data_IF_281155311127
#
_entry.id   IF_281155311127
#
_cell.length_a   1.000
_cell.length_b   1.000
_cell.length_c   1.000
_cell.angle_alpha   90.00
_cell.angle_beta   90.00
_cell.angle_gamma   90.00
#
_symmetry.space_group_name_H-M   'P 1'
#
loop_
_entity.id
_entity.type
_entity.pdbx_description
1 polymer ?
#
# COMPACT_ATOMS: atom_id res chain seq x y z
N UNK A 1 -7.32 -10.00 -5.59
CA UNK A 1 -7.21 -8.15 -5.08
C UNK A 1 -7.85 -7.42 -5.07
N UNK A 2 -8.52 -7.07 -4.00
CA UNK A 2 -9.64 -6.21 -3.09
C UNK A 2 -9.17 -4.47 -2.71
N UNK A 3 -10.29 -3.86 -3.81
CA UNK A 3 -9.75 -2.99 -2.69
C UNK A 3 -10.60 -2.14 -1.65
N UNK A 4 -10.20 -1.58 -0.66
CA UNK A 4 -11.19 -1.05 0.56
C UNK A 4 -10.89 0.36 -0.13
N UNK A 5 -12.27 1.08 -0.25
CA UNK A 5 -12.67 2.54 0.07
C UNK A 5 -13.99 3.12 0.67
N UNK A 6 -13.77 4.28 1.62
CA UNK A 6 -14.49 4.50 2.55
C UNK A 6 -16.11 5.22 1.71
N UNK A 7 -15.35 5.15 0.32
CA UNK A 7 -16.81 5.46 -0.34
C UNK A 7 -17.71 4.23 -1.09
N UNK A 8 -16.99 3.23 -0.79
CA UNK A 8 -17.93 1.70 -1.60
C UNK A 8 -18.19 0.52 -0.31
N UNK A 9 -18.05 0.98 0.69
CA UNK A 9 -18.61 -0.07 1.79
C UNK A 9 -19.32 0.62 2.54
N UNK A 10 -20.96 -0.27 2.79
CA UNK A 10 -21.69 -0.07 3.22
C UNK A 10 -21.65 -0.43 4.85
N UNK A 11 -20.56 -0.62 5.19
CA UNK A 11 -20.38 -1.09 6.75
C UNK A 11 -19.89 0.25 8.00
N UNK A 12 -20.61 0.71 8.58
CA UNK A 12 -20.42 2.18 8.95
C UNK A 12 -19.31 2.05 9.77
N UNK A 13 -19.26 1.18 10.26
CA UNK A 13 -18.04 1.38 11.57
C UNK A 13 -16.58 0.79 10.82
N UNK A 14 -16.23 -0.08 9.59
CA UNK A 14 -15.56 0.13 8.85
C UNK A 14 -15.64 1.69 7.33
N UNK A 15 -16.73 1.96 7.44
CA UNK A 15 -16.44 3.16 6.81
C UNK A 15 -15.53 4.86 7.36
N UNK A 16 -15.61 4.89 8.53
CA UNK A 16 -15.22 5.57 9.85
C UNK A 16 -13.65 5.17 9.85
N UNK A 17 -13.59 3.59 9.86
CA UNK A 17 -11.82 3.39 9.79
C UNK A 17 -11.11 4.07 8.14
N UNK A 18 -11.75 3.57 7.38
CA UNK A 18 -11.03 4.01 6.05
C UNK A 18 -10.96 5.04 5.66
N UNK A 19 -11.71 5.90 6.57
CA UNK A 19 -11.86 7.87 6.40
C UNK A 19 -10.42 8.00 7.25
N UNK A 20 -10.50 7.52 8.53
CA UNK A 20 -9.13 7.87 9.41
C UNK A 20 -8.11 7.29 8.51
N UNK A 21 -8.04 6.35 8.18
CA UNK A 21 -6.90 5.73 6.98
C UNK A 21 -6.26 6.88 6.23
N UNK A 22 -7.61 7.45 5.64
CA UNK A 22 -7.22 8.05 4.51
C UNK A 22 -6.76 9.26 5.06
N UNK A 23 -6.73 10.17 5.79
CA UNK A 23 -7.08 11.72 6.54
C UNK A 23 -5.43 10.72 7.16
N UNK A 24 -5.11 10.11 7.67
CA UNK A 24 -3.87 10.10 7.71
C UNK A 24 -2.83 9.86 7.00
N UNK A 25 -2.80 8.74 6.21
CA UNK A 25 -2.39 8.89 4.80
C UNK A 25 -1.89 10.12 3.94
N UNK A 26 -3.07 10.74 3.92
CA UNK A 26 -2.72 11.75 3.31
C UNK A 26 -1.73 13.14 3.71
N UNK A 27 -1.50 13.03 5.37
CA UNK A 27 -0.41 13.83 6.31
C UNK A 27 0.96 12.70 6.60
N UNK A 28 0.81 11.84 5.11
CA UNK A 28 2.32 11.35 6.02
C UNK A 28 3.30 11.74 4.23
N UNK A 29 4.45 12.28 4.79
CA UNK A 29 5.52 13.25 4.89
C UNK A 29 6.86 12.16 4.69
N UNK A 30 7.12 11.47 3.00
CA UNK A 30 8.55 11.18 3.49
C UNK A 30 9.42 11.35 2.51
N UNK A 31 10.62 11.48 3.04
CA UNK A 31 11.46 12.44 1.88
C UNK A 31 12.66 11.31 0.99
N UNK A 32 12.62 11.59 -0.35
CA UNK A 32 13.52 10.73 -1.07
C UNK A 32 14.87 10.46 -0.97
N UNK A 33 15.63 11.23 -0.26
CA UNK A 33 16.82 11.09 0.49
C UNK A 33 17.05 10.07 1.45
N UNK A 34 16.26 9.75 2.49
CA UNK A 34 15.85 9.06 3.42
C UNK A 34 15.62 7.75 3.14
N UNK A 35 15.01 7.09 2.01
CA UNK A 35 15.36 5.24 1.29
C UNK A 35 16.08 5.42 0.90
N UNK A 36 16.51 3.71 0.88
CA UNK A 36 17.33 3.29 0.86
C UNK A 36 16.91 2.07 -0.36
N UNK A 37 17.48 1.87 -1.55
CA UNK A 37 17.00 0.71 -2.64
C UNK A 37 17.41 -0.59 -2.00
N UNK A 38 16.27 -1.67 -1.82
CA UNK A 38 16.02 -2.62 -1.41
C UNK A 38 17.28 -3.27 -2.18
N UNK A 39 17.99 -4.20 -1.68
CA UNK A 39 19.14 -5.33 -2.17
C UNK A 39 19.20 -5.88 -3.38
N UNK A 40 19.58 -5.49 -4.34
CA UNK A 40 18.85 -6.57 -5.83
C UNK A 40 17.97 -5.96 -6.88
N UNK A 41 17.32 -4.78 -5.70
CA UNK A 41 15.95 -4.01 -6.95
C UNK A 41 16.51 -2.79 -6.86
N UNK A 42 16.42 -2.79 -7.99
CA UNK A 42 17.30 -1.07 -8.26
C UNK A 42 15.39 0.06 -8.98
N UNK A 43 14.66 -0.18 -9.14
CA UNK A 43 13.21 0.04 -9.07
C UNK A 43 12.34 0.29 -7.95
N UNK A 44 13.11 -0.32 -6.46
CA UNK A 44 12.03 -0.19 -5.23
C UNK A 44 13.15 0.07 -4.01
N UNK A 45 12.61 0.82 -3.91
CA UNK A 45 13.07 1.59 -2.43
C UNK A 45 11.93 1.47 -1.11
N UNK A 46 12.93 1.73 0.07
CA UNK A 46 12.27 0.96 1.36
C UNK A 46 12.69 2.35 2.24
N UNK A 47 11.83 3.16 2.60
CA UNK A 47 11.74 4.15 4.52
C UNK A 47 12.76 3.09 5.22
N UNK A 48 14.07 3.22 6.10
CA UNK A 48 14.19 2.40 7.22
C UNK A 48 13.48 2.91 8.27
N UNK A 49 12.82 2.15 9.19
CA UNK A 49 12.08 2.54 10.63
C UNK A 49 12.44 3.49 11.30
N UNK A 50 13.30 3.85 11.42
CA UNK A 50 14.16 5.09 12.03
C UNK A 50 13.71 6.36 11.68
N UNK A 51 13.23 6.40 10.20
CA UNK A 51 12.74 7.76 9.67
C UNK A 51 11.07 7.61 9.59
N UNK A 52 10.70 6.66 9.85
CA UNK A 52 8.75 6.64 9.73
C UNK A 52 8.48 7.89 10.64
N UNK A 53 8.02 8.53 9.75
CA UNK A 53 6.89 9.65 10.30
C UNK A 53 6.02 9.40 11.06
N UNK A 54 5.18 10.23 12.25
CA UNK A 54 3.97 9.97 13.02
C UNK A 54 3.45 9.09 12.30
N UNK A 55 2.60 9.88 11.14
CA UNK A 55 1.52 9.52 10.47
C UNK A 55 1.65 7.77 9.86
N UNK A 56 2.73 7.60 9.96
CA UNK A 56 3.05 5.89 9.17
C UNK A 56 3.03 4.87 10.92
N UNK A 57 3.39 5.94 11.90
CA UNK A 57 3.14 4.54 13.31
C UNK A 57 1.51 4.47 13.83
N UNK A 58 1.13 5.82 13.30
CA UNK A 58 -0.49 5.78 13.58
C UNK A 58 -1.46 4.69 12.51
N UNK A 59 -0.78 4.59 11.32
CA UNK A 59 -0.96 3.31 10.58
C UNK A 59 -1.19 2.39 10.62
N UNK A 60 0.21 2.35 11.30
CA UNK A 60 0.52 0.83 11.65
C UNK A 60 -0.22 0.48 12.71
N UNK A 61 -0.36 1.48 13.84
CA UNK A 61 -1.12 0.95 15.05
C UNK A 61 -2.24 0.66 14.17
N UNK A 62 -3.28 1.36 13.47
CA UNK A 62 -4.47 1.35 12.95
C UNK A 62 -4.64 -0.37 12.35
N UNK A 63 -3.56 -0.25 11.64
CA UNK A 63 -3.81 -1.73 10.75
C UNK A 63 -3.59 -3.10 11.71
N UNK A 64 -2.82 -2.52 13.06
CA UNK A 64 -2.86 -3.95 13.73
C UNK A 64 -3.54 -4.09 15.23
N UNK A 65 -3.98 -2.80 15.21
CA UNK A 65 -4.75 -2.92 16.60
C UNK A 65 -6.63 -2.58 16.62
N UNK A 66 -6.96 -2.12 15.20
CA UNK A 66 -8.07 -1.95 15.09
C UNK A 66 -9.15 -3.45 14.72
N UNK A 67 -10.04 -3.14 15.70
CA UNK A 67 -10.91 -4.80 15.44
C UNK A 67 -11.68 -4.97 14.22
N UNK A 68 -12.86 -3.38 13.95
CA UNK A 68 -13.52 -3.85 13.20
C UNK A 68 -12.41 -4.23 11.21
N UNK A 69 -11.06 -3.57 11.64
CA UNK A 69 -10.53 -4.03 9.89
C UNK A 69 -9.80 -5.73 9.93
N UNK A 70 -9.50 -5.92 11.47
CA UNK A 70 -9.30 -7.15 11.42
C UNK A 70 -10.16 -8.75 11.30
N UNK A 71 -11.64 -8.03 11.59
CA UNK A 71 -12.31 -9.01 11.34
C UNK A 71 -12.73 -8.65 9.53
N UNK A 72 -12.66 -7.48 8.87
CA UNK A 72 -13.24 -7.71 8.00
C UNK A 72 -12.14 -8.44 7.05
N UNK A 73 -11.00 -8.32 7.26
CA UNK A 73 -9.37 -8.83 6.77
C UNK A 73 -9.74 -10.10 6.76
N UNK A 74 -10.15 -10.75 8.29
CA UNK A 74 -10.20 -11.78 8.44
C UNK A 74 -11.17 -12.73 7.67
N UNK A 75 -12.77 -12.04 7.63
CA UNK A 75 -13.79 -12.54 6.65
C UNK A 75 -13.55 -12.54 5.61
N UNK A 76 -12.56 -11.39 4.55
CA UNK A 76 -12.01 -11.73 3.52
C UNK A 76 -10.89 -12.73 2.82
N UNK A 77 -10.25 -13.12 3.97
CA UNK A 77 -9.36 -13.85 3.72
C UNK A 77 -10.03 -14.92 3.76
N UNK A 78 -11.29 -15.65 4.73
CA UNK A 78 -11.28 -16.95 4.81
C UNK A 78 -12.96 -16.85 3.42
N UNK A 79 -13.66 -16.17 3.10
CA UNK A 79 -14.36 -16.07 1.78
C UNK A 79 -13.38 -16.26 0.68
N UNK A 80 -11.72 -16.26 0.43
CA UNK A 80 -10.46 -16.32 -0.39
C UNK A 80 -10.21 -17.90 -0.34
N UNK A 81 -10.17 -18.77 0.98
CA UNK A 81 -10.11 -19.96 1.47
C UNK A 81 -8.38 -20.17 2.23
N UNK A 82 -8.22 -18.19 2.89
CA UNK A 82 -6.69 -18.16 3.64
C UNK A 82 -8.24 -18.05 5.09
N UNK A 83 -6.80 -18.75 5.76
CA UNK A 83 -7.05 -18.48 7.08
C UNK A 83 -5.72 -17.65 7.95
N UNK A 84 -6.01 -16.06 8.62
CA UNK A 84 -4.84 -15.01 8.82
C UNK A 84 -4.41 -16.22 10.23
N UNK A 85 -3.07 -15.60 10.53
CA UNK A 85 -2.54 -16.53 11.27
C UNK A 85 -2.63 -14.99 12.59
N UNK A 86 -3.47 -14.98 13.58
CA UNK A 86 -3.46 -13.96 14.65
C UNK A 86 -2.62 -14.03 15.77
N UNK A 87 -1.64 -14.61 16.08
CA UNK A 87 -0.96 -15.01 16.74
C UNK A 87 0.78 -15.08 16.19
N UNK A 88 0.71 -15.33 14.89
CA UNK A 88 2.11 -15.40 14.53
C UNK A 88 2.35 -13.71 13.65
N UNK A 89 3.31 -12.92 14.40
CA UNK A 89 3.88 -12.01 14.19
C UNK A 89 3.17 -11.23 13.17
N UNK A 90 3.03 -9.89 14.03
CA UNK A 90 3.25 -9.08 13.06
C UNK A 90 4.35 -8.76 12.44
N UNK A 91 4.32 -8.13 11.28
CA UNK A 91 6.10 -7.72 10.27
C UNK A 91 5.19 -6.77 10.68
N UNK A 92 6.84 -6.12 11.01
CA UNK A 92 6.86 -4.57 10.80
C UNK A 92 6.74 -3.56 9.68
N UNK A 93 5.80 -2.95 9.44
CA UNK A 93 5.41 -2.07 8.66
C UNK A 93 6.92 -1.86 7.61
N UNK A 94 6.20 -1.29 6.59
CA UNK A 94 7.15 -0.83 5.29
C UNK A 94 6.96 0.09 4.77
N UNK A 95 7.52 1.45 4.53
CA UNK A 95 6.93 2.43 3.45
C UNK A 95 8.18 2.05 2.66
N UNK A 96 7.19 1.57 1.67
CA UNK A 96 8.03 1.30 -0.21
C UNK A 96 7.51 2.44 -0.99
N UNK A 97 8.54 2.47 -1.78
CA UNK A 97 8.60 3.33 -3.23
C UNK A 97 8.68 2.29 -4.24
N UNK A 98 7.77 2.20 -5.58
CA UNK A 98 7.99 1.42 -5.86
C UNK A 98 7.99 2.20 -7.31
N UNK A 99 9.49 2.12 -8.15
CA UNK A 99 9.63 3.70 -9.03
C UNK A 99 9.40 2.71 -10.64
N UNK A 100 8.70 1.73 -10.95
CA UNK A 100 8.11 0.40 -12.04
C UNK A 100 8.25 -1.31 -11.24
N UNK A 101 7.80 -1.56 -12.70
CA UNK A 101 7.94 -3.16 -12.06
C UNK A 101 6.79 -3.59 -11.27
N UNK A 102 6.75 -4.34 -10.43
CA UNK A 102 6.16 -5.38 -9.82
C UNK A 102 6.25 -5.48 -8.33
N UNK A 103 5.72 -5.77 -7.56
CA UNK A 103 5.97 -6.97 -6.02
C UNK A 103 5.20 -7.85 -6.00
N UNK A 104 5.03 -9.12 -5.65
CA UNK A 104 4.08 -10.56 -5.51
C UNK A 104 4.11 -10.55 -3.71
N UNK A 105 3.26 -11.44 -3.48
CA UNK A 105 2.95 -11.69 -2.21
C UNK A 105 3.20 -13.15 -2.34
N UNK A 106 4.02 -13.56 -1.02
CA UNK A 106 4.31 -14.99 -0.98
C UNK A 106 3.16 -15.99 -1.14
N UNK A 107 2.55 -17.23 -1.49
CA UNK A 107 1.34 -18.05 -1.29
C UNK A 107 0.98 -18.21 0.20
N UNK A 108 1.83 -17.96 1.16
CA UNK A 108 1.22 -18.07 2.58
C UNK A 108 1.28 -16.63 3.09
N UNK A 109 0.76 -15.97 2.56
CA UNK A 109 0.85 -14.77 3.10
C UNK A 109 -0.35 -13.44 2.59
N UNK A 110 -0.71 -12.77 3.15
CA UNK A 110 -1.93 -11.81 2.37
C UNK A 110 -0.84 -10.26 2.62
N UNK A 111 -1.33 -9.63 1.41
CA UNK A 111 -0.34 -8.34 1.86
C UNK A 111 -1.17 -7.13 1.86
N UNK A 112 -1.28 -6.06 3.11
CA UNK A 112 -2.11 -5.12 2.53
C UNK A 112 -1.12 -3.97 2.68
N UNK A 113 -1.59 -2.59 1.70
CA UNK A 113 -0.65 -1.89 1.32
C UNK A 113 -2.09 -0.33 1.38
N UNK A 114 -1.45 0.55 1.55
CA UNK A 114 -1.99 1.70 1.45
C UNK A 114 -0.95 2.74 1.03
N UNK A 115 -1.98 3.46 0.21
CA UNK A 115 -1.50 4.14 -1.02
C UNK A 115 -0.85 5.48 -0.29
N UNK A 116 0.42 5.80 -0.23
CA UNK A 116 1.11 7.06 0.46
C UNK A 116 1.18 8.32 -0.73
N UNK A 117 1.43 9.73 -0.07
CA UNK A 117 2.23 10.83 -1.19
C UNK A 117 3.47 10.21 -1.61
N UNK A 118 4.06 10.84 -2.65
CA UNK A 118 5.37 10.62 -3.19
C UNK A 118 6.47 11.09 -2.45
N UNK A 119 7.57 10.64 -2.24
CA UNK A 119 8.36 11.10 -1.50
C UNK A 119 8.48 11.98 -1.68
N UNK A 120 8.83 13.43 -1.11
CA UNK A 120 9.34 14.89 -1.44
C UNK A 120 10.93 15.08 -1.83
N UNK A 121 11.29 15.84 -2.44
CA UNK A 121 12.35 16.46 -2.26
C UNK A 121 13.06 17.11 -1.39
N UNK A 122 13.83 17.32 -0.55
CA UNK A 122 14.28 18.21 -0.01
C UNK A 122 15.18 19.47 -0.69
N UNK A 123 14.20 19.90 -1.62
CA UNK A 123 14.73 21.40 -2.11
C UNK A 123 14.89 22.06 -0.96
N UNK A 124 16.17 22.77 -1.49
CA UNK A 124 17.07 23.50 -1.04
C UNK A 124 16.08 25.07 -0.63
N UNK A 125 15.50 24.97 0.30
CA UNK A 125 14.46 26.17 0.74
C UNK A 125 15.67 27.33 0.30
N UNK A 126 15.03 27.92 -0.50
CA UNK A 126 15.28 29.78 -1.12
C UNK A 126 14.45 30.20 -0.05
N UNK A 127 15.19 31.21 0.19
CA UNK A 127 13.73 32.12 1.42
C UNK A 127 12.50 32.61 0.67
N UNK A 128 12.57 32.80 -0.63
CA UNK A 128 11.70 33.27 -1.38
C UNK A 128 10.20 32.82 -1.80
N UNK A 129 10.23 31.34 -1.31
CA UNK A 129 9.20 30.79 -2.52
C UNK A 129 8.20 30.30 -1.11
N UNK A 130 7.69 31.20 -0.27
CA UNK A 130 6.63 31.20 0.62
C UNK A 130 5.17 31.25 0.28
N UNK A 131 5.40 31.60 -1.07
CA UNK A 131 4.10 32.18 -2.13
C UNK A 131 3.66 30.77 -3.00
N UNK A 132 4.52 29.79 -3.13
CA UNK A 132 4.18 28.82 -4.73
C UNK A 132 4.09 27.22 -3.75
N UNK A 133 4.22 27.20 -2.83
CA UNK A 133 3.53 25.83 -2.46
C UNK A 133 2.14 25.46 -2.87
N UNK A 134 2.04 25.97 -4.03
CA UNK A 134 0.94 24.81 -5.02
C UNK A 134 0.53 23.58 -4.42
N UNK A 135 0.01 23.04 -4.12
CA UNK A 135 -0.31 21.76 -4.05
C UNK A 135 -0.11 20.61 -4.84
N UNK A 136 0.97 20.25 -4.99
CA UNK A 136 1.36 19.18 -6.36
C UNK A 136 0.39 18.67 -6.49
N UNK A 137 -0.65 18.58 -7.20
CA UNK A 137 -2.11 17.31 -7.33
C UNK A 137 -1.29 15.66 -7.63
N UNK A 138 -1.64 15.11 -6.39
CA UNK A 138 -0.81 13.67 -7.00
C UNK A 138 -1.01 13.11 -7.52
N UNK A 139 -0.63 12.83 -8.82
CA UNK A 139 -0.97 12.03 -10.15
C UNK A 139 -1.91 10.74 -9.45
N UNK A 140 -2.64 10.38 -10.09
CA UNK A 140 -3.28 9.19 -9.89
C UNK A 140 -2.59 7.84 -10.59
N UNK A 141 -2.35 7.16 -9.90
CA UNK A 141 -1.39 5.93 -10.00
C UNK A 141 -2.49 4.83 -10.71
N UNK A 142 -2.04 3.77 -11.60
CA UNK A 142 -2.60 2.85 -12.06
C UNK A 142 -2.05 1.87 -11.94
N UNK A 143 -2.30 0.69 -10.71
CA UNK A 143 -1.89 -0.56 -10.89
C UNK A 143 -2.73 -1.73 -11.57
N UNK A 144 -2.19 -3.08 -11.96
CA UNK A 144 -2.44 -4.27 -12.32
C UNK A 144 -1.90 -5.15 -11.37
N UNK A 145 -3.02 -5.44 -11.29
CA UNK A 145 -2.97 -7.28 -10.45
C UNK A 145 -3.19 -8.16 -11.42
N UNK A 146 -2.16 -9.33 -11.22
CA UNK A 146 -2.38 -10.31 -12.16
C UNK A 146 -2.08 -11.83 -11.04
N UNK A 147 -3.23 -12.48 -11.23
CA UNK A 147 -3.40 -14.03 -10.50
C UNK A 147 -3.14 -14.96 -11.72
N UNK A 148 -2.36 -15.82 -10.60
CA UNK A 148 -2.49 -17.62 -11.27
C UNK A 148 -3.72 -18.06 -11.39
N UNK A 149 -4.24 -18.90 -12.24
CA UNK A 149 -5.59 -19.59 -12.08
C UNK A 149 -5.34 -21.19 -12.04
N UNK A 150 -4.41 -21.14 -13.52
CA UNK A 150 -3.47 -22.38 -13.41
C UNK A 150 -2.46 -22.61 -14.23
N UNK A 151 -1.72 -23.89 -14.25
CA UNK A 151 -0.18 -23.75 -15.17
C UNK A 151 -0.58 -22.61 -16.09
N UNK A 152 -0.02 -21.82 -16.65
CA UNK A 152 0.11 -20.77 -17.87
C UNK A 152 -1.07 -19.89 -17.86
N UNK A 153 -1.98 -20.07 -16.82
CA UNK A 153 -3.34 -18.84 -17.41
C UNK A 153 -3.15 -18.00 -16.02
N UNK A 154 -3.50 -16.60 -16.41
CA UNK A 154 -3.51 -15.75 -15.45
C UNK A 154 -4.45 -14.63 -15.77
N UNK A 155 -4.97 -14.09 -14.68
CA UNK A 155 -5.87 -13.45 -14.65
C UNK A 155 -5.45 -12.04 -14.44
N UNK A 156 -5.98 -10.70 -15.14
CA UNK A 156 -5.11 -9.35 -14.90
C UNK A 156 -6.77 -8.64 -14.63
N UNK A 157 -6.58 -7.37 -13.58
CA UNK A 157 -7.25 -6.45 -13.07
C UNK A 157 -6.22 -5.47 -13.07
N UNK A 158 -7.54 -4.23 -13.56
CA UNK A 158 -6.01 -2.98 -13.72
C UNK A 158 -6.83 -2.29 -12.64
N UNK A 159 -6.68 -1.32 -11.62
CA UNK A 159 -7.24 -0.48 -11.05
C UNK A 159 -6.63 0.88 -10.81
N UNK A 160 -7.38 1.62 -10.41
CA UNK A 160 -6.64 3.56 -10.12
C UNK A 160 -6.63 3.62 -9.02
N UNK A 161 -5.26 4.14 -8.37
CA UNK A 161 -5.36 4.22 -6.65
C UNK A 161 -4.89 5.88 -6.61
N UNK A 162 -5.51 6.27 -5.17
CA UNK A 162 -5.41 7.54 -5.17
C UNK A 162 -4.32 7.14 -3.31
N UNK A 163 -4.18 8.91 -2.83
CA UNK A 163 -3.08 8.57 -1.36
C UNK A 163 -4.75 7.96 -0.25
N UNK A 164 -4.54 7.16 0.43
CA UNK A 164 -5.13 6.90 1.21
C UNK A 164 -5.99 5.01 0.60
N UNK A 165 -6.03 4.98 -0.61
CA UNK A 165 -7.06 3.92 -0.75
C UNK A 165 -5.75 2.77 -0.48
N UNK A 166 -7.00 1.77 0.08
CA UNK A 166 -5.75 0.80 0.32
C UNK A 166 -6.37 -0.87 -0.49
N UNK A 167 -5.11 -1.62 -0.77
CA UNK A 167 -5.19 -2.50 -1.39
C UNK A 167 -5.31 -4.05 -0.69
N UNK A 168 -5.09 -4.90 -1.08
CA UNK A 168 -5.06 -6.55 -0.52
C UNK A 168 -4.87 -7.52 -1.76
N UNK A 169 -3.44 -7.80 -1.62
CA UNK A 169 -3.12 -8.99 -2.42
C UNK A 169 -3.70 -10.27 -1.74
N UNK A 170 -3.86 -10.98 -2.13
CA UNK A 170 -3.75 -12.41 -1.99
C UNK A 170 -2.48 -12.99 -2.09
N UNK A 171 -2.66 -14.27 -1.22
CA UNK A 171 -1.13 -15.24 -2.05
C UNK A 171 -1.01 -15.57 -3.26
N UNK A 172 0.75 -15.28 -3.49
CA UNK A 172 0.73 -15.68 -4.74
C UNK A 172 0.17 -14.44 -5.87
N UNK A 173 -0.85 -13.39 -5.51
CA UNK A 173 -0.98 -11.97 -6.49
C UNK A 173 0.12 -11.40 -6.12
N UNK A 174 0.11 -10.80 -8.04
CA UNK A 174 1.52 -9.68 -8.45
C UNK A 174 0.87 -8.47 -8.63
N UNK A 175 1.04 -7.44 -7.89
CA UNK A 175 0.84 -5.96 -8.46
C UNK A 175 2.19 -5.47 -8.94
N UNK A 176 1.97 -5.13 -10.61
CA UNK A 176 2.72 -4.34 -11.68
C UNK A 176 1.57 -2.96 -11.93
N UNK A 177 2.79 -2.01 -12.33
CA UNK A 177 2.35 -0.58 -12.07
C UNK A 177 2.82 -0.79 -13.79
N UNK A 178 1.35 -0.17 -14.37
CA UNK A 178 1.19 0.58 -15.55
C UNK A 178 1.60 1.62 -15.78
N UNK A 179 2.31 1.86 -16.50
CA UNK A 179 2.70 3.46 -17.48
C UNK A 179 1.48 3.34 -18.60
N UNK A 180 0.79 4.02 -18.36
CA UNK A 180 -0.32 4.97 -19.56
C UNK A 180 -0.19 6.21 -20.12
N UNK A 181 0.12 5.72 -21.35
CA UNK A 181 -0.21 6.97 -22.78
C UNK A 181 1.41 8.26 -22.46
N UNK A 182 1.44 8.63 -20.85
CA UNK A 182 2.59 9.46 -21.36
C UNK A 182 3.97 9.47 -20.62
N UNK A 183 5.11 9.57 -20.64
CA UNK A 183 6.93 9.44 -20.46
C UNK A 183 6.65 9.58 -18.88
N UNK A 184 6.36 9.17 -18.20
CA UNK A 184 6.75 9.36 -16.35
C UNK A 184 6.96 8.18 -15.89
N UNK A 185 7.48 7.72 -14.92
CA UNK A 185 7.49 6.25 -14.50
C UNK A 185 6.21 6.40 -13.30
N UNK A 186 5.33 6.05 -13.31
CA UNK A 186 4.13 6.35 -12.27
C UNK A 186 4.54 5.23 -11.45
N UNK A 187 5.21 5.40 -10.87
CA UNK A 187 5.88 5.52 -8.90
C UNK A 187 4.51 5.04 -8.30
N UNK A 188 4.67 3.57 -7.27
CA UNK A 188 3.68 4.18 -6.27
C UNK A 188 4.54 4.19 -4.48
N UNK A 189 4.07 5.12 -3.99
CA UNK A 189 4.98 5.23 -2.28
C UNK A 189 3.46 4.64 -1.77
N UNK A 190 3.72 3.24 -0.53
CA UNK A 190 2.79 2.47 -0.17
C UNK A 190 3.08 2.21 1.13
N UNK A 191 2.92 2.27 2.30
CA UNK A 191 2.66 1.62 3.51
C UNK A 191 2.13 -0.05 3.12
N UNK A 192 3.50 -0.60 3.72
CA UNK A 192 3.03 -2.16 3.39
C UNK A 192 3.12 -2.92 4.82
N UNK A 193 2.14 -3.78 4.84
CA UNK A 193 2.39 -4.55 6.36
C UNK A 193 1.91 -6.20 5.24
N UNK A 194 2.41 -7.62 5.96
CA UNK A 194 2.05 -8.56 5.43
C UNK A 194 1.48 -9.50 6.91
N UNK A 195 0.40 -9.99 6.73
CA UNK A 195 -0.02 -11.35 7.69
C UNK A 195 0.23 -12.70 7.27
N UNK A 196 0.64 -13.77 8.21
CA UNK A 196 0.55 -14.91 7.59
C UNK A 196 -0.66 -15.33 7.43
N UNK A 197 -0.71 -15.85 6.21
CA UNK A 197 -2.08 -17.25 6.49
C UNK A 197 -1.50 -18.76 6.03
N UNK A 198 -2.47 -19.29 6.51
CA UNK A 198 -2.80 -20.93 6.08
C UNK A 198 -3.99 -20.77 4.79
N UNK A 199 -3.59 -21.78 3.81
CA UNK A 199 -4.91 -22.49 3.04
C UNK A 199 -6.16 -23.35 3.82
N UNK A 200 -7.47 -22.56 3.87
CA UNK A 200 -8.27 -23.74 4.56
C UNK A 200 -8.51 -24.45 3.50
N UNK A 201 -8.41 -26.11 3.49
CA UNK A 201 -8.34 -27.16 2.76
C UNK A 201 -10.33 -27.21 2.86
#
# INVERSE_FOLDING_TARGET
MFVLNSTSTDHPALRGVLSDIQSIAKQAVCFSEELVYVPGRTNLMRLPASHAPPAIKELDKIVHENEVLREVLSEWAAQNGLCIDQEVTRQAFQVIWLQGGGISSKEDRVSLYITLPRPKERRSISINEAASLEAEVEPVSQGFVQRTITDGQKVGSTFKCHVGDIFILRGGEQLHLLGVGTIKPRDICAFATTFRATVLL
#
